data_IF_506459086815
#
_entry.id   IF_506459086815
#
_cell.length_a   1.000
_cell.length_b   1.000
_cell.length_c   1.000
_cell.angle_alpha   90.00
_cell.angle_beta   90.00
_cell.angle_gamma   90.00
#
_symmetry.space_group_name_H-M   'P 1'
#
loop_
_entity.id
_entity.type
_entity.pdbx_description
1 polymer ?
#
# COMPACT_ATOMS: atom_id res chain seq x y z
N UNK A 1 -36.44 15.85 15.45
CA UNK A 1 -36.07 14.60 15.76
C UNK A 1 -35.92 13.68 14.64
N UNK A 2 -37.42 13.39 14.46
CA UNK A 2 -37.53 12.55 13.19
C UNK A 2 -37.50 12.73 11.46
N UNK A 3 -37.14 14.16 11.57
CA UNK A 3 -36.26 14.87 10.44
C UNK A 3 -34.84 14.53 9.96
N UNK A 4 -34.22 14.62 11.53
CA UNK A 4 -32.71 14.49 11.17
C UNK A 4 -32.25 12.94 11.37
N UNK A 5 -33.37 12.17 11.33
CA UNK A 5 -33.42 10.74 11.47
C UNK A 5 -33.65 10.43 9.88
N UNK A 6 -34.49 10.99 9.24
CA UNK A 6 -35.02 10.64 7.74
C UNK A 6 -33.07 11.18 6.88
N UNK A 7 -33.07 12.26 7.21
CA UNK A 7 -31.57 12.75 6.89
C UNK A 7 -30.64 11.78 6.66
N UNK A 8 -30.26 11.87 8.08
CA UNK A 8 -29.40 10.83 8.13
C UNK A 8 -29.24 9.13 7.42
N UNK A 9 -30.57 8.60 7.39
CA UNK A 9 -30.98 7.39 6.57
C UNK A 9 -30.35 7.84 5.23
N UNK A 10 -31.04 9.09 4.68
CA UNK A 10 -30.86 9.50 3.36
C UNK A 10 -29.36 9.63 3.10
N UNK A 11 -28.48 10.36 3.64
CA UNK A 11 -27.12 10.61 3.65
C UNK A 11 -26.66 9.31 3.42
N UNK A 12 -26.70 8.02 4.35
CA UNK A 12 -25.94 6.63 4.77
C UNK A 12 -26.38 5.81 3.44
N UNK A 13 -27.84 5.77 2.72
CA UNK A 13 -27.34 5.31 1.16
C UNK A 13 -26.86 6.29 0.43
N UNK A 14 -27.00 7.33 0.08
CA UNK A 14 -26.64 8.00 -0.63
C UNK A 14 -25.26 8.67 -0.77
N UNK A 15 -24.71 8.21 -0.34
CA UNK A 15 -22.88 8.57 0.02
C UNK A 15 -22.11 7.85 -1.34
N UNK A 16 -22.50 6.61 -1.62
CA UNK A 16 -21.89 5.88 -2.60
C UNK A 16 -22.33 6.59 -3.97
N UNK A 17 -22.94 7.12 -4.30
CA UNK A 17 -23.15 8.05 -5.39
C UNK A 17 -22.11 9.40 -5.53
N UNK A 18 -21.78 9.40 -4.65
CA UNK A 18 -20.86 10.53 -4.54
C UNK A 18 -19.34 10.11 -4.59
N UNK A 19 -18.68 9.25 -4.62
CA UNK A 19 -17.59 8.14 -4.88
C UNK A 19 -17.42 8.42 -6.18
N UNK A 20 -16.26 8.68 -6.63
CA UNK A 20 -15.48 8.95 -7.64
C UNK A 20 -15.80 7.48 -7.97
N UNK A 21 -15.82 7.53 -9.97
CA UNK A 21 -16.13 6.06 -10.25
C UNK A 21 -15.15 5.47 -10.37
N UNK A 22 -13.84 5.28 -10.39
CA UNK A 22 -12.29 4.55 -10.25
C UNK A 22 -12.54 3.91 -8.46
N UNK A 23 -13.14 4.17 -7.91
CA UNK A 23 -13.65 3.75 -6.47
C UNK A 23 -14.87 3.01 -6.15
N UNK A 24 -15.92 2.62 -7.56
CA UNK A 24 -17.08 1.70 -7.74
C UNK A 24 -16.23 0.54 -8.88
N UNK A 25 -15.26 0.98 -9.40
CA UNK A 25 -14.43 -0.23 -9.63
C UNK A 25 -13.76 -0.85 -8.46
N UNK A 26 -14.64 -2.34 -8.15
CA UNK A 26 -13.62 -3.29 -7.33
C UNK A 26 -12.26 -3.01 -7.99
N UNK A 27 -10.89 -3.06 -7.50
CA UNK A 27 -9.81 -3.33 -8.54
C UNK A 27 -9.93 -5.15 -8.04
N UNK A 28 -9.84 -5.85 -9.53
CA UNK A 28 -10.15 -6.77 -9.64
C UNK A 28 -8.56 -7.59 -8.54
N UNK A 29 -8.69 -7.04 -7.44
CA UNK A 29 -8.06 -7.81 -6.80
C UNK A 29 -8.33 -9.21 -6.14
N UNK A 30 -8.06 -9.86 -7.63
CA UNK A 30 -7.20 -11.04 -7.66
C UNK A 30 -6.08 -11.02 -6.43
N UNK A 31 -6.02 -11.37 -5.36
CA UNK A 31 -5.10 -11.89 -4.27
C UNK A 31 -4.34 -12.59 -4.88
N UNK A 32 -3.32 -12.26 -5.86
CA UNK A 32 -2.39 -13.27 -6.17
C UNK A 32 -1.92 -14.13 -4.93
N UNK A 33 -2.44 -15.75 -5.13
CA UNK A 33 -1.76 -16.47 -4.21
C UNK A 33 -0.13 -16.65 -4.22
N UNK A 34 0.28 -15.80 -3.41
CA UNK A 34 1.51 -15.68 -3.61
C UNK A 34 2.01 -16.79 -3.02
N UNK A 35 3.01 -17.77 -3.71
CA UNK A 35 3.38 -19.02 -3.58
C UNK A 35 4.83 -19.28 -2.23
N UNK A 36 4.69 -19.77 -1.13
CA UNK A 36 5.91 -19.89 -0.04
C UNK A 36 7.14 -19.77 -0.38
N UNK A 37 7.94 -18.78 0.06
CA UNK A 37 9.06 -18.71 -0.92
C UNK A 37 8.82 -17.79 -1.41
N UNK A 38 8.11 -16.83 -2.06
CA UNK A 38 8.50 -16.04 -3.46
C UNK A 38 8.93 -15.08 -3.22
N UNK A 39 9.59 -14.42 -4.30
CA UNK A 39 10.63 -13.23 -4.00
C UNK A 39 10.52 -12.62 -5.01
N UNK A 40 10.33 -11.14 -4.94
CA UNK A 40 10.16 -9.75 -6.07
C UNK A 40 11.37 -9.31 -6.08
N UNK A 41 11.76 -8.54 -6.70
CA UNK A 41 13.08 -7.35 -6.72
C UNK A 41 12.31 -6.42 -6.65
N UNK A 42 12.69 -5.64 -5.44
CA UNK A 42 12.44 -4.12 -5.40
C UNK A 42 13.60 -3.29 -5.58
N UNK A 43 13.51 -2.51 -6.00
CA UNK A 43 14.54 -1.39 -6.38
C UNK A 43 15.13 0.03 -5.49
N UNK A 44 15.93 -0.23 -5.01
CA UNK A 44 16.06 0.54 -4.05
C UNK A 44 17.58 1.77 -4.25
N UNK A 45 17.43 2.98 -4.21
CA UNK A 45 17.78 4.26 -4.16
C UNK A 45 18.11 5.32 -3.41
N UNK A 46 19.03 6.17 -3.63
CA UNK A 46 18.73 6.79 -2.57
C UNK A 46 18.66 8.36 -3.20
N UNK A 47 18.02 9.36 -2.27
CA UNK A 47 17.69 10.67 -2.75
C UNK A 47 19.02 11.90 -3.04
N UNK A 48 18.79 12.99 -3.43
CA UNK A 48 20.16 14.05 -3.01
C UNK A 48 19.85 14.57 -1.76
N UNK A 49 19.18 14.20 -0.84
CA UNK A 49 19.00 14.54 0.70
C UNK A 49 19.76 13.06 1.13
N UNK A 50 20.03 11.81 0.32
CA UNK A 50 20.52 10.62 0.87
C UNK A 50 19.32 10.01 1.72
N UNK A 51 18.39 10.06 1.49
CA UNK A 51 17.41 9.27 2.37
C UNK A 51 17.09 7.64 1.06
N UNK A 52 16.42 6.83 1.54
CA UNK A 52 16.49 5.88 0.98
C UNK A 52 14.85 5.54 0.27
N UNK A 53 15.09 5.29 -0.63
CA UNK A 53 14.12 5.21 -0.92
C UNK A 53 13.44 3.74 -2.27
N UNK A 54 12.14 3.19 -2.23
CA UNK A 54 12.22 1.57 -2.55
C UNK A 54 10.63 2.22 -3.91
N UNK A 55 11.17 0.99 -4.80
CA UNK A 55 10.07 1.11 -5.74
C UNK A 55 10.23 -0.09 -5.92
N UNK A 56 8.82 -0.70 -6.82
CA UNK A 56 8.63 -1.84 -7.36
C UNK A 56 8.76 -1.71 -8.67
N UNK A 57 9.19 -0.75 -9.80
CA UNK A 57 9.32 -0.63 -11.07
C UNK A 57 11.31 0.06 -10.90
N UNK A 58 12.32 -0.69 -12.22
CA UNK A 58 13.47 0.46 -12.16
C UNK A 58 13.02 1.71 -12.60
N UNK A 59 13.82 2.84 -11.47
CA UNK A 59 13.76 4.06 -11.85
C UNK A 59 14.39 4.68 -13.00
N UNK A 60 14.07 5.56 -13.97
CA UNK A 60 14.99 5.35 -14.90
C UNK A 60 16.01 6.89 -14.89
N UNK A 61 16.06 7.81 -14.51
CA UNK A 61 16.44 8.87 -14.22
C UNK A 61 17.76 8.57 -13.05
N UNK A 62 17.79 7.62 -12.35
CA UNK A 62 18.85 7.52 -11.57
C UNK A 62 19.17 5.77 -11.37
N UNK A 63 21.05 5.95 -10.74
CA UNK A 63 20.92 4.63 -10.22
C UNK A 63 20.28 3.92 -9.34
N UNK A 64 20.23 2.94 -9.17
CA UNK A 64 19.57 1.53 -8.40
C UNK A 64 20.06 0.83 -8.04
N UNK A 65 19.73 -0.17 -7.21
CA UNK A 65 20.05 -1.41 -6.19
C UNK A 65 18.78 -2.45 -6.47
N UNK A 66 19.03 -3.70 -7.01
CA UNK A 66 17.95 -4.24 -7.35
C UNK A 66 18.18 -5.27 -5.85
N UNK A 67 16.93 -5.74 -4.89
CA UNK A 67 17.18 -6.31 -3.90
C UNK A 67 15.84 -7.46 -4.25
N UNK A 68 15.96 -8.47 -3.49
CA UNK A 68 15.45 -8.84 -3.46
C UNK A 68 14.31 -9.51 -1.98
N UNK A 69 13.55 -9.28 -2.38
CA UNK A 69 12.13 -9.42 -0.82
C UNK A 69 11.38 -10.60 -1.30
N UNK A 70 10.88 -11.40 0.20
CA UNK A 70 9.70 -11.81 0.21
C UNK A 70 8.58 -11.57 0.18
N UNK A 71 7.89 -12.33 -1.04
CA UNK A 71 6.35 -11.42 -0.72
C UNK A 71 5.73 -12.39 -0.13
N UNK A 72 5.60 -13.28 0.46
CA UNK A 72 4.81 -14.07 1.72
C UNK A 72 5.05 -13.48 3.18
N UNK A 73 5.75 -12.65 3.63
CA UNK A 73 5.78 -12.23 4.74
C UNK A 73 6.52 -10.59 5.05
N UNK A 74 5.45 -10.24 6.49
CA UNK A 74 6.14 -9.20 6.36
C UNK A 74 6.72 -9.19 7.69
N UNK A 75 8.05 -8.68 7.33
CA UNK A 75 9.47 -8.70 8.41
C UNK A 75 9.32 -7.31 9.42
N UNK A 76 9.25 -7.35 10.34
CA UNK A 76 9.22 -6.25 11.63
C UNK A 76 10.92 -6.22 11.87
N UNK A 77 11.18 -4.98 11.54
CA UNK A 77 12.56 -4.59 12.54
C UNK A 77 12.54 -5.21 13.77
N UNK A 78 13.44 -6.40 14.30
CA UNK A 78 13.95 -5.91 15.68
C UNK A 78 14.13 -4.86 16.33
N UNK A 79 13.69 -4.74 17.71
CA UNK A 79 14.31 -2.94 18.39
C UNK A 79 15.80 -3.55 18.66
N UNK A 80 16.68 -2.55 18.81
CA UNK A 80 17.61 -3.17 19.74
C UNK A 80 17.32 -3.32 21.22
N UNK A 81 18.51 -4.03 21.25
CA UNK A 81 17.89 -4.53 23.09
C UNK A 81 17.93 -3.49 23.77
N UNK A 82 17.26 -3.24 24.94
CA UNK A 82 17.18 -2.19 25.76
C UNK A 82 18.67 -2.61 26.71
N UNK A 83 19.54 -1.82 26.38
CA UNK A 83 20.72 -1.46 27.30
C UNK A 83 20.10 -0.86 29.31
N UNK A 84 20.10 -1.65 29.93
CA UNK A 84 19.57 -0.79 31.31
C UNK A 84 20.95 -0.71 32.49
#
# INVERSE_FOLDING_TARGET
MVALLALCWWLRESWWHWLPADWQETPDKQTAVVAPGATKPIYAWRDDEGRWNYTDVPPADRPYETRQYREDVNVVPSAPPRTD
#
